data_IF_054810826601
#
_entry.id   IF_054810826601
#
_cell.length_a   1.000
_cell.length_b   1.000
_cell.length_c   1.000
_cell.angle_alpha   90.00
_cell.angle_beta   90.00
_cell.angle_gamma   90.00
#
_symmetry.space_group_name_H-M   'P 1'
#
loop_
_entity.id
_entity.type
_entity.pdbx_description
1 polymer ?
#
# COMPACT_ATOMS: atom_id res chain seq x y z
N UNK A 1 10.01 -5.11 7.11
CA UNK A 1 8.78 -6.05 6.13
C UNK A 1 8.76 -7.57 6.57
N UNK A 2 8.82 -8.78 6.95
CA UNK A 2 8.44 -9.51 6.87
C UNK A 2 7.63 -10.10 5.48
N UNK A 3 8.60 -11.88 5.66
CA UNK A 3 7.41 -12.25 4.23
C UNK A 3 6.21 -12.18 4.65
N UNK A 4 5.35 -12.64 3.75
CA UNK A 4 3.80 -12.85 4.17
C UNK A 4 3.07 -11.24 4.93
N UNK A 5 3.59 -10.24 5.28
CA UNK A 5 2.79 -8.91 5.49
C UNK A 5 2.27 -8.38 4.30
N UNK A 6 0.97 -8.42 4.52
CA UNK A 6 0.42 -7.49 3.44
C UNK A 6 0.41 -5.79 4.16
N UNK A 7 0.17 -5.20 2.85
CA UNK A 7 0.48 -3.52 2.71
C UNK A 7 -0.10 -3.01 1.63
N UNK A 8 -0.83 -1.78 1.51
CA UNK A 8 -1.48 -1.16 0.74
C UNK A 8 -1.39 0.36 0.41
N UNK A 9 -1.54 0.73 -0.71
CA UNK A 9 -1.48 2.07 -1.26
C UNK A 9 -2.53 2.72 -2.14
N UNK A 10 -2.54 3.84 -1.43
CA UNK A 10 -3.30 5.03 -2.78
C UNK A 10 -2.55 5.86 -3.81
N UNK A 11 -2.24 5.17 -4.79
CA UNK A 11 -1.54 6.18 -5.53
C UNK A 11 -0.31 5.36 -6.58
N UNK A 12 0.49 5.52 -7.51
CA UNK A 12 0.55 5.09 -8.72
C UNK A 12 2.23 4.24 -8.04
N UNK A 13 2.59 3.07 -8.43
CA UNK A 13 3.62 2.18 -8.48
C UNK A 13 5.33 2.97 -8.32
N UNK A 14 5.10 4.46 -8.88
CA UNK A 14 6.41 5.02 -9.02
C UNK A 14 6.78 5.70 -7.20
N UNK A 15 5.42 5.55 -6.50
CA UNK A 15 6.02 6.36 -4.82
C UNK A 15 6.93 5.54 -3.99
N UNK A 16 7.03 5.46 -2.94
CA UNK A 16 7.52 5.16 -2.13
C UNK A 16 7.22 4.84 -0.65
N UNK A 17 5.58 5.35 -0.45
CA UNK A 17 5.35 4.40 0.65
C UNK A 17 4.24 3.96 0.62
N UNK A 18 3.91 3.22 2.06
CA UNK A 18 3.27 2.16 1.92
C UNK A 18 2.68 2.74 3.27
N UNK A 19 1.27 1.46 3.78
CA UNK A 19 0.99 1.30 4.99
C UNK A 19 0.43 0.10 4.99
N UNK A 20 -0.08 0.06 6.52
CA UNK A 20 -0.39 -1.37 6.70
C UNK A 20 -1.88 -1.62 6.27
N UNK A 21 -2.53 -3.09 5.34
CA UNK A 21 -3.03 -3.27 5.24
C UNK A 21 -5.01 -2.52 6.22
N UNK A 22 -5.40 -2.19 5.06
CA UNK A 22 -6.42 -1.47 5.89
C UNK A 22 -6.08 -0.32 7.00
N UNK A 23 -5.16 0.54 6.53
CA UNK A 23 -4.74 2.01 7.14
C UNK A 23 -6.19 3.19 6.54
N UNK A 24 -6.82 3.44 7.47
CA UNK A 24 -8.03 4.10 7.04
C UNK A 24 -7.48 5.55 6.16
N UNK A 25 -8.05 6.03 5.28
CA UNK A 25 -7.39 7.02 4.18
C UNK A 25 -7.53 8.43 5.06
N UNK A 26 -7.88 8.54 5.98
CA UNK A 26 -8.16 10.00 7.01
C UNK A 26 -6.84 9.60 8.09
N UNK A 27 -6.34 8.50 8.06
CA UNK A 27 -5.00 8.41 8.61
C UNK A 27 -3.76 8.29 8.28
N UNK A 28 -3.67 8.72 6.50
CA UNK A 28 -2.54 8.43 5.24
C UNK A 28 -2.56 9.70 5.62
N UNK A 29 -3.26 10.46 5.88
CA UNK A 29 -2.87 12.73 5.59
C UNK A 29 -2.11 12.96 3.78
N UNK A 30 -3.31 11.99 2.96
CA UNK A 30 -2.70 12.11 1.85
C UNK A 30 -4.14 13.36 0.81
N UNK A 31 -3.64 13.95 -0.16
CA UNK A 31 -4.94 14.56 -0.81
C UNK A 31 -5.63 13.61 -1.25
N UNK A 32 -7.09 14.26 -1.87
CA UNK A 32 -8.14 13.50 -2.65
C UNK A 32 -7.79 12.98 -4.21
N UNK A 33 -6.76 13.73 -4.52
CA UNK A 33 -6.02 13.20 -6.03
C UNK A 33 -5.12 12.05 -5.80
N UNK A 34 -4.77 11.44 -4.56
CA UNK A 34 -4.16 10.07 -4.90
C UNK A 34 -5.35 9.11 -5.22
N UNK A 35 -6.43 9.11 -5.20
CA UNK A 35 -7.49 8.53 -5.59
C UNK A 35 -8.12 8.44 -6.87
N UNK A 36 -7.55 9.20 -7.28
CA UNK A 36 -7.42 9.17 -8.79
C UNK A 36 -7.17 8.36 -9.69
N UNK A 37 -7.63 7.76 -10.77
CA UNK A 37 -6.90 6.93 -11.64
C UNK A 37 -6.14 7.96 -12.66
N UNK A 38 -4.37 6.98 -12.65
CA UNK A 38 -3.89 7.95 -13.72
C UNK A 38 -3.96 7.70 -15.18
N UNK A 39 -4.39 8.88 -15.75
CA UNK A 39 -4.65 8.84 -17.60
C UNK A 39 -3.41 8.53 -18.12
N UNK A 40 -2.61 8.44 -17.49
CA UNK A 40 -1.08 8.14 -18.58
C UNK A 40 -0.86 6.91 -18.00
N UNK A 41 -0.86 5.85 -16.79
CA UNK A 41 -0.95 4.51 -16.63
C UNK A 41 -2.00 3.76 -16.45
N UNK A 42 -2.03 2.67 -17.22
CA UNK A 42 -2.96 1.56 -17.82
C UNK A 42 -3.32 1.20 -16.36
N UNK A 43 -4.01 1.29 -15.15
CA UNK A 43 -4.23 0.54 -14.48
C UNK A 43 -5.05 -0.84 -15.22
N UNK A 44 -4.63 -2.08 -14.51
CA UNK A 44 -5.45 -3.14 -14.59
C UNK A 44 -7.32 -2.90 -13.91
N UNK A 45 -8.43 -3.47 -14.99
CA UNK A 45 -9.54 -3.06 -14.37
C UNK A 45 -10.02 -3.39 -13.65
N UNK A 46 -9.52 -4.17 -12.31
CA UNK A 46 -9.68 -4.32 -10.95
C UNK A 46 -9.54 -3.43 -9.85
N UNK A 47 -8.31 -2.58 -10.31
CA UNK A 47 -7.76 -1.38 -9.85
C UNK A 47 -8.67 -0.22 -9.46
N UNK A 48 -9.76 -0.39 -8.84
CA UNK A 48 -10.40 0.63 -8.51
C UNK A 48 -9.30 2.01 -7.39
N UNK A 49 -10.04 3.32 -7.91
CA UNK A 49 -9.50 4.57 -6.59
C UNK A 49 -8.05 4.59 -7.05
N UNK A 50 -7.24 3.62 -7.85
CA UNK A 50 -5.98 3.93 -7.51
C UNK A 50 -5.38 2.95 -6.00
N UNK A 51 -6.15 2.30 -5.64
CA UNK A 51 -5.79 1.75 -4.58
C UNK A 51 -5.29 0.07 -4.93
N UNK A 52 -3.76 -0.05 -4.42
CA UNK A 52 -3.09 -1.38 -4.58
C UNK A 52 -2.86 -2.39 -3.29
N UNK A 53 -2.71 -3.24 -3.61
CA UNK A 53 -2.68 -4.42 -2.11
C UNK A 53 -0.46 -5.37 -2.67
N UNK A 54 -0.35 -5.13 -1.67
CA UNK A 54 0.84 -6.56 -2.11
C UNK A 54 1.02 -6.90 -0.20
N UNK A 55 1.53 -7.79 -1.35
CA UNK A 55 2.07 -9.34 -0.29
C UNK A 55 3.60 -9.40 -0.27
N UNK A 56 4.25 -9.25 1.09
CA UNK A 56 5.80 -9.12 1.05
C UNK A 56 5.84 -10.82 0.76
N UNK A 57 6.72 -10.75 -0.62
CA UNK A 57 7.38 -12.17 -0.95
C UNK A 57 8.54 -12.65 -0.44
N UNK A 58 10.03 -11.19 -0.22
CA UNK A 58 11.20 -11.45 0.26
C UNK A 58 11.32 -10.20 1.68
N UNK A 59 11.88 -10.29 2.67
CA UNK A 59 11.87 -9.26 3.62
C UNK A 59 12.93 -8.56 3.15
N UNK A 60 12.34 -6.72 2.93
CA UNK A 60 13.06 -5.76 3.16
C UNK A 60 12.95 -4.38 3.89
N UNK A 61 14.17 -4.03 4.23
CA UNK A 61 14.03 -3.01 5.20
C UNK A 61 13.33 -1.89 4.58
N UNK A 62 12.46 -1.40 5.95
CA UNK A 62 11.71 -0.09 5.53
C UNK A 62 11.84 1.14 6.79
N UNK A 63 11.77 2.16 6.53
CA UNK A 63 11.61 3.34 7.57
C UNK A 63 9.95 3.09 8.07
N UNK A 64 9.68 2.92 9.44
CA UNK A 64 8.47 2.58 9.48
C UNK A 64 8.30 4.06 10.70
N UNK A 65 7.20 4.80 10.68
CA UNK A 65 7.08 5.78 11.54
C UNK A 65 5.52 6.59 11.26
N UNK A 66 5.39 7.26 12.53
CA UNK A 66 3.56 7.99 12.56
C UNK A 66 3.67 8.73 11.69
N UNK A 67 2.67 8.69 10.78
CA UNK A 67 2.09 9.59 9.77
C UNK A 67 1.38 10.89 10.95
N UNK A 68 2.03 12.53 10.38
CA UNK A 68 2.30 13.65 10.69
C UNK A 68 0.28 14.13 10.10
N UNK A 69 -0.33 14.90 10.87
CA UNK A 69 -1.93 15.73 10.45
C UNK A 69 -1.61 16.23 8.72
N UNK A 70 -2.66 16.03 8.39
CA UNK A 70 -2.55 17.44 6.83
C UNK A 70 -3.17 17.02 5.93
N UNK A 71 -3.54 18.03 5.04
CA UNK A 71 -4.49 17.67 4.34
C UNK A 71 -5.96 17.91 4.63
N UNK A 72 -6.22 18.50 5.54
CA UNK A 72 -7.30 18.08 6.44
C UNK A 72 -7.64 16.64 7.61
N UNK A 73 -6.90 16.00 7.08
CA UNK A 73 -7.02 14.65 7.96
C UNK A 73 -6.10 14.85 9.20
N UNK A 74 -6.48 13.58 10.03
CA UNK A 74 -5.60 14.09 11.38
C UNK A 74 -4.38 12.83 11.13
N UNK A 75 -4.02 12.16 10.52
CA UNK A 75 -3.19 11.34 9.67
C UNK A 75 -3.12 10.51 10.85
N UNK A 76 -2.01 10.35 12.01
CA UNK A 76 -1.27 9.01 13.07
C UNK A 76 -1.66 7.58 12.82
N UNK A 77 -1.43 7.58 11.13
CA UNK A 77 -1.57 6.24 10.93
C UNK A 77 -0.13 5.98 10.89
N UNK A 78 0.12 4.83 10.65
CA UNK A 78 1.75 3.86 10.64
C UNK A 78 1.98 4.43 8.83
N UNK A 79 3.22 4.51 8.21
CA UNK A 79 3.56 4.23 7.23
C UNK A 79 5.16 3.54 7.45
N UNK A 80 5.38 2.71 6.15
CA UNK A 80 6.42 2.35 6.04
C UNK A 80 6.92 2.83 4.28
N UNK A 81 8.09 3.66 5.06
CA UNK A 81 8.58 4.63 3.76
C UNK A 81 10.12 3.43 3.01
N UNK A 82 10.04 3.40 2.02
CA UNK A 82 11.46 2.46 1.07
C UNK A 82 12.66 2.69 0.77
N UNK A 83 13.15 3.70 1.29
CA UNK A 83 14.67 4.59 1.33
C UNK A 83 14.74 4.72 0.14
N UNK A 84 13.96 5.52 -0.69
CA UNK A 84 14.53 6.36 -2.38
C UNK A 84 13.87 4.58 -3.10
N UNK A 85 13.68 4.01 -2.47
CA UNK A 85 13.31 2.74 -3.63
C UNK A 85 11.78 2.32 -4.28
N UNK A 86 11.69 3.02 -5.36
CA UNK A 86 9.77 2.90 -5.86
C UNK A 86 9.39 1.50 -6.00
N UNK A 87 8.19 1.47 -5.42
CA UNK A 87 7.23 0.25 -5.13
C UNK A 87 7.51 -0.75 -6.76
N UNK A 88 7.38 0.08 -7.77
CA UNK A 88 7.40 -0.90 -9.69
C UNK A 88 9.07 -1.51 -9.31
N UNK A 89 10.03 -0.88 -8.48
CA UNK A 89 11.39 -1.95 -8.56
C UNK A 89 11.24 -3.40 -7.21
N UNK A 90 10.45 -2.96 -6.42
CA UNK A 90 10.30 -4.27 -5.68
C UNK A 90 9.58 -5.34 -6.06
N UNK A 91 8.31 -4.53 -6.93
CA UNK A 91 7.88 -5.63 -7.55
C UNK A 91 8.28 -6.51 -9.24
N UNK A 92 9.16 -5.56 -9.72
CA UNK A 92 10.00 -6.43 -10.72
C UNK A 92 11.36 -6.56 -9.88
N UNK A 93 11.85 -6.60 -8.74
CA UNK A 93 12.68 -7.22 -8.17
C UNK A 93 11.62 -8.84 -7.37
N UNK A 94 10.92 -9.03 -7.27
CA UNK A 94 9.60 -10.03 -6.51
C UNK A 94 9.98 -9.92 -5.42
N UNK A 95 10.04 -8.61 -4.48
CA UNK A 95 10.06 -8.34 -3.49
C UNK A 95 8.67 -8.24 -2.87
N UNK A 96 8.27 -7.74 -3.79
CA UNK A 96 6.30 -7.95 -3.45
C UNK A 96 5.64 -7.70 -4.72
N UNK A 97 4.35 -8.39 -4.44
CA UNK A 97 3.60 -9.10 -5.05
C UNK A 97 2.00 -8.29 -5.06
N UNK A 98 1.54 -7.96 -6.42
CA UNK A 98 0.52 -7.60 -6.24
C UNK A 98 -0.64 -8.03 -6.36
N UNK A 99 -1.46 -8.15 -5.31
CA UNK A 99 -2.39 -8.67 -5.47
C UNK A 99 -4.04 -8.09 -5.35
N UNK A 100 -5.15 -9.28 -6.00
CA UNK A 100 -6.50 -8.77 -5.64
C UNK A 100 -6.97 -8.95 -4.57
N UNK A 101 -7.14 -7.33 -3.93
CA UNK A 101 -7.73 -6.88 -2.50
C UNK A 101 -8.94 -7.95 -2.14
N UNK A 102 -9.57 -8.22 -3.22
CA UNK A 102 -10.68 -9.57 -2.68
C UNK A 102 -9.93 -10.75 -2.35
N UNK A 103 -9.20 -11.32 -3.08
CA UNK A 103 -8.93 -12.68 -2.28
C UNK A 103 -7.92 -12.64 -1.03
N UNK A 104 -7.28 -11.28 -0.58
CA UNK A 104 -6.78 -10.81 0.61
C UNK A 104 -7.66 -11.20 2.00
N UNK A 105 -9.19 -10.35 1.92
CA UNK A 105 -9.69 -10.20 2.68
C UNK A 105 -10.18 -11.74 2.92
N UNK A 106 -10.43 -12.90 1.91
CA UNK A 106 -10.48 -13.99 2.28
C UNK A 106 -9.40 -14.55 3.62
N UNK A 107 -8.06 -14.43 2.86
CA UNK A 107 -7.24 -14.88 3.52
C UNK A 107 -6.97 -14.65 4.96
N UNK A 108 -7.53 -13.20 5.32
CA UNK A 108 -7.32 -12.21 6.47
C UNK A 108 -7.68 -13.11 7.30
N UNK A 109 -9.33 -12.92 7.00
CA UNK A 109 -10.30 -13.58 7.41
C UNK A 109 -10.10 -15.03 8.33
N UNK A 110 -9.86 -16.14 7.06
CA UNK A 110 -9.47 -17.28 7.76
C UNK A 110 -8.29 -17.51 8.50
N UNK A 111 -7.43 -16.55 8.43
CA UNK A 111 -6.13 -16.68 9.80
C UNK A 111 -6.56 -15.86 10.79
N UNK A 112 -7.50 -15.14 11.03
CA UNK A 112 -8.31 -14.40 12.63
C UNK A 112 -9.38 -15.64 12.60
N UNK A 113 -9.85 -16.61 12.84
CA UNK A 113 -10.56 -17.33 13.13
C UNK A 113 -9.86 -18.96 13.89
N UNK A 114 -8.51 -18.31 14.21
CA UNK A 114 -8.41 -19.25 15.39
C UNK A 114 -8.51 -19.05 16.83
#
# INVERSE_FOLDING_TARGET
>A
MNEGDYVDRFGHDGGQFLAPLGTLYSKRSIPPSNLNPDPFWPVPKNIYNNYHVYRVIKPFKVYNGSIAAGFGQPGQGRQYYTKKVPIHTLLKGGDLEEVDPADVVDEVLKRGCK
#
